data_IF_719727831674
#
_entry.id   IF_719727831674
#
_cell.length_a   1.000
_cell.length_b   1.000
_cell.length_c   1.000
_cell.angle_alpha   90.00
_cell.angle_beta   90.00
_cell.angle_gamma   90.00
#
_symmetry.space_group_name_H-M   'P 1'
#
loop_
_entity.id
_entity.type
_entity.pdbx_description
1 polymer ?
#
# COMPACT_ATOMS: atom_id res chain seq x y z
N UNK A 1 -10.51 13.24 12.87
CA UNK A 1 -9.99 12.12 12.02
C UNK A 1 -10.94 11.50 10.64
N UNK A 2 -11.82 11.58 10.39
CA UNK A 2 -12.13 11.55 9.02
C UNK A 2 -11.09 12.05 8.22
N UNK A 3 -11.88 13.08 7.95
CA UNK A 3 -10.80 14.19 7.21
C UNK A 3 -9.70 14.86 7.17
N UNK A 4 -9.04 14.70 8.65
CA UNK A 4 -8.13 15.29 8.92
C UNK A 4 -6.64 14.11 8.89
N UNK A 5 -6.93 12.96 9.02
CA UNK A 5 -6.33 11.65 9.26
C UNK A 5 -6.25 10.64 8.07
N UNK A 6 -8.03 9.86 7.78
CA UNK A 6 -8.00 9.16 7.06
C UNK A 6 -8.26 9.56 5.56
N UNK A 7 -8.69 10.54 5.44
CA UNK A 7 -9.23 11.00 4.12
C UNK A 7 -8.53 12.45 3.47
N UNK A 8 -7.05 12.92 3.93
CA UNK A 8 -6.74 14.03 3.85
C UNK A 8 -6.37 14.13 2.26
N UNK A 9 -6.69 14.88 1.82
CA UNK A 9 -6.47 15.73 0.44
C UNK A 9 -4.91 16.50 0.19
N UNK A 10 -4.73 16.90 -0.90
CA UNK A 10 -3.61 18.08 -1.16
C UNK A 10 -3.85 19.76 -0.64
N UNK A 11 -4.94 19.63 -0.57
CA UNK A 11 -5.75 21.31 0.24
C UNK A 11 -5.85 21.00 1.33
N UNK A 12 -4.92 21.76 1.85
CA UNK A 12 -4.37 22.03 3.20
C UNK A 12 -5.86 22.14 4.36
N UNK A 13 -6.85 22.38 3.74
CA UNK A 13 -7.62 23.20 4.51
C UNK A 13 -9.64 22.63 3.92
N UNK A 14 -9.39 21.57 3.11
CA UNK A 14 -10.84 21.25 2.55
C UNK A 14 -10.65 19.48 2.86
N UNK A 15 -11.67 19.29 3.23
CA UNK A 15 -12.34 17.92 3.64
C UNK A 15 -13.21 17.57 2.06
N UNK A 16 -12.96 16.50 1.34
CA UNK A 16 -13.63 16.04 0.05
C UNK A 16 -15.40 16.12 0.87
N UNK A 17 -16.11 16.44 0.08
CA UNK A 17 -17.28 16.91 0.52
C UNK A 17 -18.33 15.41 0.59
N UNK A 18 -18.23 14.46 0.06
CA UNK A 18 -18.13 13.23 0.30
C UNK A 18 -18.07 12.51 1.08
N UNK A 19 -17.00 12.62 2.51
CA UNK A 19 -16.81 12.71 3.45
C UNK A 19 -18.09 13.00 4.17
N UNK A 20 -18.85 14.37 4.44
CA UNK A 20 -19.86 14.73 4.80
C UNK A 20 -21.20 14.03 4.56
N UNK A 21 -21.11 12.98 3.50
CA UNK A 21 -22.62 12.38 2.50
C UNK A 21 -22.22 11.09 3.55
N UNK A 22 -21.35 10.47 4.47
CA UNK A 22 -21.29 9.30 5.05
C UNK A 22 -21.20 9.96 6.29
N UNK A 23 -21.49 11.08 7.16
CA UNK A 23 -21.63 11.75 8.47
C UNK A 23 -23.31 12.37 8.26
N UNK A 24 -23.64 12.29 7.30
CA UNK A 24 -25.25 12.81 7.26
C UNK A 24 -26.16 11.65 7.94
N UNK A 25 -25.78 10.09 7.35
CA UNK A 25 -26.06 8.46 7.75
C UNK A 25 -25.65 8.19 8.97
N UNK A 26 -25.22 9.14 9.97
CA UNK A 26 -24.91 8.51 11.32
C UNK A 26 -25.14 7.05 11.80
N UNK A 27 -26.56 6.56 11.57
CA UNK A 27 -26.93 5.80 11.81
C UNK A 27 -26.62 4.72 11.57
N UNK A 28 -25.58 4.55 10.11
CA UNK A 28 -25.33 3.57 9.33
C UNK A 28 -23.77 3.44 9.67
N UNK A 29 -23.02 4.77 10.36
CA UNK A 29 -21.59 4.94 10.42
C UNK A 29 -20.98 3.56 10.75
N UNK A 30 -21.37 2.87 11.34
CA UNK A 30 -20.41 1.72 12.24
C UNK A 30 -20.16 0.35 11.41
N UNK A 31 -21.30 0.50 10.02
CA UNK A 31 -21.76 -0.70 9.40
C UNK A 31 -20.80 -0.34 7.95
N UNK A 32 -19.88 0.67 8.15
CA UNK A 32 -19.10 0.86 6.80
C UNK A 32 -17.51 0.20 7.72
N UNK A 33 -16.88 -0.40 6.53
CA UNK A 33 -15.80 -0.47 6.26
C UNK A 33 -14.59 0.76 6.41
N UNK A 34 -14.78 1.98 7.14
CA UNK A 34 -13.53 2.43 7.72
C UNK A 34 -12.18 2.27 7.34
N UNK A 35 -11.76 0.95 7.29
CA UNK A 35 -10.22 0.80 6.95
C UNK A 35 -10.31 0.29 5.58
N UNK A 36 -11.19 0.08 5.01
CA UNK A 36 -10.84 -0.79 3.22
C UNK A 36 -11.21 0.71 2.51
N UNK A 37 -12.18 1.93 2.85
CA UNK A 37 -12.39 2.77 2.37
C UNK A 37 -11.14 3.71 2.61
N UNK A 38 -10.43 4.07 3.75
CA UNK A 38 -8.85 4.50 4.14
C UNK A 38 -8.25 3.70 3.72
N UNK A 39 -7.55 2.42 2.97
CA UNK A 39 -6.85 1.78 1.92
C UNK A 39 -7.37 2.08 0.49
N UNK A 40 -8.64 2.19 -0.06
CA UNK A 40 -8.90 2.34 -1.98
C UNK A 40 -8.40 3.96 -1.73
N UNK A 41 -8.45 4.72 -0.75
CA UNK A 41 -8.16 6.30 -0.91
C UNK A 41 -6.25 6.43 -0.83
N UNK A 42 -5.72 5.50 -0.01
CA UNK A 42 -4.44 5.53 -0.14
C UNK A 42 -3.70 4.89 -1.35
N UNK A 43 -4.36 3.94 -1.84
CA UNK A 43 -4.06 3.57 -2.85
C UNK A 43 -4.21 4.32 -4.12
N UNK A 44 -5.13 4.87 -3.78
CA UNK A 44 -5.30 6.26 -4.88
C UNK A 44 -3.95 7.12 -5.17
N UNK A 45 -4.21 7.45 -3.62
CA UNK A 45 -3.14 9.14 -3.78
C UNK A 45 -1.43 8.39 -3.99
N UNK A 46 -1.08 7.12 -3.73
CA UNK A 46 0.46 6.79 -4.00
C UNK A 46 0.00 6.48 -5.48
N UNK A 47 -1.17 5.93 -6.53
CA UNK A 47 -1.04 5.61 -7.45
C UNK A 47 -0.65 7.15 -8.38
N UNK A 48 -1.23 8.65 -7.75
CA UNK A 48 -1.17 9.74 -8.19
C UNK A 48 0.16 10.30 -7.83
N UNK A 49 0.80 9.78 -6.93
CA UNK A 49 2.11 10.49 -6.44
C UNK A 49 3.29 9.34 -6.97
N UNK A 50 3.01 8.06 -7.72
CA UNK A 50 3.76 8.05 -8.41
C UNK A 50 4.30 8.30 -9.79
N UNK A 51 3.50 9.04 -9.84
CA UNK A 51 3.77 9.75 -11.56
C UNK A 51 4.53 10.60 -11.68
N UNK A 52 5.37 11.00 -12.99
CA UNK A 52 6.04 11.76 -13.18
C UNK A 52 5.75 13.23 -12.87
N UNK A 53 6.08 14.29 -12.43
CA UNK A 53 5.33 15.71 -12.26
C UNK A 53 4.62 15.56 -10.91
N UNK A 54 4.35 14.61 -10.19
CA UNK A 54 3.63 14.63 -8.75
C UNK A 54 5.07 15.05 -7.72
N UNK A 55 4.23 16.81 -6.77
CA UNK A 55 5.10 17.12 -6.41
C UNK A 55 4.56 16.89 -4.74
N UNK A 56 3.82 15.54 -4.45
CA UNK A 56 3.44 15.55 -3.28
C UNK A 56 2.46 14.16 -2.87
N UNK A 57 2.53 13.58 -1.67
CA UNK A 57 1.27 12.46 -1.83
C UNK A 57 0.32 12.96 -0.62
N UNK A 58 -0.87 12.21 -0.73
CA UNK A 58 -1.92 12.61 0.37
C UNK A 58 -2.72 11.11 0.68
N UNK A 59 -3.58 11.28 1.69
CA UNK A 59 -4.45 10.16 1.50
C UNK A 59 -3.79 9.76 3.14
N UNK A 60 -3.81 8.39 3.91
CA UNK A 60 -3.52 8.39 4.85
C UNK A 60 -1.79 7.64 5.36
N UNK A 61 -1.36 8.89 5.51
CA UNK A 61 -0.03 9.07 5.82
C UNK A 61 0.56 8.30 7.15
N UNK A 62 -0.06 9.05 8.09
CA UNK A 62 -0.01 8.15 9.48
C UNK A 62 -0.22 6.71 9.29
N UNK A 63 -1.37 5.82 8.50
CA UNK A 63 -0.89 4.60 8.35
C UNK A 63 0.55 4.03 7.27
N UNK A 64 0.18 4.62 6.13
CA UNK A 64 1.72 4.31 5.46
C UNK A 64 2.67 4.37 6.38
N UNK A 65 3.26 5.27 7.23
CA UNK A 65 4.41 5.67 8.27
C UNK A 65 4.50 4.34 9.43
N UNK A 66 3.50 4.63 9.84
CA UNK A 66 3.04 2.96 10.74
C UNK A 66 2.96 1.67 10.23
N UNK A 67 3.01 1.52 8.80
CA UNK A 67 3.73 0.19 8.33
C UNK A 67 4.75 0.19 7.85
N UNK A 68 5.33 1.05 7.27
CA UNK A 68 6.87 1.61 7.11
C UNK A 68 7.64 0.82 8.66
N UNK A 69 7.23 1.67 9.41
CA UNK A 69 8.25 1.44 10.57
C UNK A 69 8.09 0.33 11.43
N UNK A 70 6.50 -0.34 11.56
CA UNK A 70 6.17 -2.04 11.41
C UNK A 70 6.92 -2.99 10.86
N UNK A 71 7.23 -2.80 9.62
CA UNK A 71 7.70 -3.90 8.80
C UNK A 71 9.49 -3.66 8.47
N UNK A 72 10.20 -2.55 8.64
CA UNK A 72 11.51 -1.85 8.12
C UNK A 72 11.90 -1.07 9.43
N UNK A 73 12.50 -2.10 10.40
CA UNK A 73 13.23 -1.22 11.76
C UNK A 73 14.00 -0.43 11.00
N UNK A 74 14.66 -0.57 10.20
CA UNK A 74 15.93 0.14 10.00
C UNK A 74 15.34 1.75 9.38
N UNK A 75 14.54 1.76 9.44
CA UNK A 75 13.62 3.75 8.95
C UNK A 75 12.88 3.82 10.24
N UNK A 76 13.14 3.08 11.27
CA UNK A 76 12.59 4.06 12.58
C UNK A 76 13.33 5.15 12.87
N UNK A 77 12.89 6.13 13.85
CA UNK A 77 13.59 7.05 14.33
C UNK A 77 14.35 6.61 15.20
N UNK A 78 15.72 6.73 15.24
CA UNK A 78 16.76 6.58 16.38
C UNK A 78 16.31 6.68 17.63
N UNK A 79 16.97 5.72 18.51
CA UNK A 79 16.71 5.68 20.01
C UNK A 79 14.87 5.70 20.52
N UNK A 80 14.79 4.89 19.74
CA UNK A 80 12.56 4.91 19.96
C UNK A 80 12.58 3.35 20.01
N UNK A 81 11.96 2.55 21.10
CA UNK A 81 11.78 1.50 21.62
C UNK A 81 10.27 1.39 21.64
N UNK A 82 9.66 0.84 20.61
CA UNK A 82 7.92 1.20 20.67
C UNK A 82 7.28 0.79 21.64
N UNK A 83 6.46 1.49 22.25
CA UNK A 83 5.75 1.08 23.57
C UNK A 83 4.79 0.45 23.77
N UNK A 84 4.60 -0.44 24.80
CA UNK A 84 3.54 -1.51 24.71
C UNK A 84 2.05 -0.76 24.40
N UNK A 85 1.17 -1.17 23.30
CA UNK A 85 0.13 -0.60 23.27
C UNK A 85 -1.18 -1.12 24.02
N UNK A 86 -1.84 -0.60 24.61
CA UNK A 86 -2.65 -1.16 25.29
C UNK A 86 -4.03 -2.44 24.36
N UNK A 87 -4.78 -2.46 24.54
CA UNK A 87 -5.84 -2.96 24.15
C UNK A 87 -6.70 -2.33 23.48
N UNK A 88 -6.81 -0.99 23.99
CA UNK A 88 -7.91 -0.42 23.60
C UNK A 88 -7.09 1.26 22.93
N UNK A 89 -5.92 0.89 22.86
CA UNK A 89 -5.11 1.97 21.68
C UNK A 89 -4.70 1.99 20.69
N UNK A 90 -4.81 2.91 19.82
CA UNK A 90 -4.87 2.55 18.34
C UNK A 90 -3.20 2.45 18.41
N UNK A 91 -2.79 0.94 17.30
CA UNK A 91 -1.70 0.45 17.68
C UNK A 91 -0.78 1.87 16.59
N UNK A 92 -0.75 2.46 15.78
CA UNK A 92 -0.61 3.52 15.60
C UNK A 92 0.25 4.46 16.36
N UNK A 93 -0.75 4.90 17.31
CA UNK A 93 -0.54 5.88 18.64
C UNK A 93 1.42 5.41 18.61
N UNK A 94 1.80 4.36 18.66
CA UNK A 94 3.36 4.01 19.23
C UNK A 94 4.07 5.27 18.39
N UNK A 95 3.76 5.38 17.26
CA UNK A 95 4.51 5.99 16.10
C UNK A 95 4.21 7.89 16.35
N UNK A 96 3.55 8.17 16.94
CA UNK A 96 3.07 9.62 16.60
C UNK A 96 3.62 10.09 17.44
N UNK A 97 4.12 12.02 17.49
CA UNK A 97 4.43 12.26 18.45
C UNK A 97 6.23 12.72 18.46
N UNK A 98 7.03 11.78 17.31
CA UNK A 98 8.34 11.78 17.43
C UNK A 98 8.49 12.46 16.43
N UNK A 99 9.47 13.93 16.81
CA UNK A 99 10.70 14.73 15.68
C UNK A 99 11.54 13.47 14.96
N UNK A 100 11.43 13.52 13.50
CA UNK A 100 12.65 13.20 12.94
C UNK A 100 13.80 13.20 13.40
N UNK A 101 14.56 12.47 14.54
CA UNK A 101 15.59 11.85 15.07
C UNK A 101 16.35 13.35 14.63
N UNK A 102 17.03 14.16 15.68
CA UNK A 102 17.50 15.44 15.00
C UNK A 102 18.83 15.23 13.87
N UNK A 103 17.99 16.33 12.94
CA UNK A 103 19.22 16.43 11.80
C UNK A 103 18.33 17.93 11.62
N UNK A 104 19.58 18.69 11.73
CA UNK A 104 19.55 19.94 10.79
C UNK A 104 20.14 19.55 9.55
N UNK A 105 20.29 18.35 8.94
CA UNK A 105 20.31 18.33 7.66
C UNK A 105 19.61 18.58 6.53
N UNK A 106 19.90 19.62 5.24
CA UNK A 106 19.25 19.70 4.23
C UNK A 106 18.33 18.63 3.76
N UNK A 107 17.37 18.78 3.10
CA UNK A 107 16.20 17.96 2.79
C UNK A 107 16.89 16.69 1.92
N UNK A 108 17.76 17.52 1.35
CA UNK A 108 18.63 16.78 0.13
C UNK A 108 19.30 15.37 0.31
N UNK A 109 20.29 15.64 1.76
CA UNK A 109 20.99 14.75 2.04
C UNK A 109 19.80 13.58 3.07
N UNK A 110 18.90 13.92 3.61
CA UNK A 110 17.53 13.10 4.00
C UNK A 110 17.15 11.84 2.92
N UNK A 111 17.08 12.54 1.81
CA UNK A 111 16.61 11.95 0.81
C UNK A 111 17.82 11.11 0.00
N UNK A 112 19.19 11.50 -0.10
CA UNK A 112 20.02 10.92 -0.54
C UNK A 112 19.91 9.16 0.48
N UNK A 113 19.85 9.71 1.89
CA UNK A 113 19.92 8.36 3.26
C UNK A 113 18.47 7.45 2.77
N UNK A 114 18.03 8.00 2.60
CA UNK A 114 16.42 6.86 2.38
C UNK A 114 16.72 6.37 1.15
N UNK A 115 17.15 6.66 0.13
CA UNK A 115 17.49 5.93 -1.66
C UNK A 115 18.21 5.05 -1.03
N UNK A 116 19.86 5.58 -0.51
CA UNK A 116 20.61 4.25 -0.43
C UNK A 116 20.12 3.21 0.49
N UNK A 117 19.61 3.55 1.61
CA UNK A 117 18.96 2.43 2.83
C UNK A 117 17.87 1.37 1.62
N UNK A 118 17.15 2.23 0.93
CA UNK A 118 16.12 1.19 0.12
C UNK A 118 16.89 0.64 -0.94
N UNK A 119 17.91 1.20 -1.49
CA UNK A 119 18.46 0.03 -2.86
C UNK A 119 19.48 -1.15 -1.84
N UNK A 120 20.06 -0.75 -0.47
CA UNK A 120 20.45 -1.77 0.40
C UNK A 120 19.95 -2.68 0.52
N UNK A 121 18.64 -2.70 0.61
CA UNK A 121 17.20 -3.14 2.08
C UNK A 121 17.96 -4.98 1.23
N UNK A 122 18.31 -5.77 2.28
CA UNK A 122 17.93 -7.64 2.13
C UNK A 122 16.83 -7.91 2.80
N UNK A 123 16.63 -8.67 2.60
CA UNK A 123 14.95 -9.61 3.16
C UNK A 123 15.16 -9.64 4.75
N UNK A 124 16.05 -9.92 5.50
CA UNK A 124 16.76 -9.78 6.42
C UNK A 124 16.60 -8.55 7.44
N UNK A 125 16.62 -7.72 6.23
CA UNK A 125 16.07 -6.12 7.60
C UNK A 125 14.52 -5.92 7.31
N UNK A 126 13.73 -7.04 6.94
CA UNK A 126 12.20 -6.73 6.92
C UNK A 126 11.88 -7.58 8.09
N UNK A 127 11.06 -7.01 8.99
CA UNK A 127 10.06 -7.99 9.53
C UNK A 127 8.96 -8.13 8.87
N UNK A 128 8.43 -9.23 8.25
CA UNK A 128 7.44 -9.78 7.94
C UNK A 128 6.47 -10.20 8.34
N UNK A 129 5.92 -10.34 9.70
CA UNK A 129 5.03 -10.38 10.47
C UNK A 129 4.68 -9.35 11.62
N UNK A 130 5.14 -8.12 11.42
CA UNK A 130 4.34 -7.58 12.85
C UNK A 130 3.12 -8.08 13.89
N UNK A 131 2.26 -8.34 12.47
CA UNK A 131 0.69 -8.45 13.43
C UNK A 131 0.90 -10.02 13.81
N UNK A 132 1.83 -10.51 13.84
CA UNK A 132 1.67 -11.86 14.35
C UNK A 132 1.96 -13.11 13.09
N UNK A 133 2.10 -14.25 13.51
CA UNK A 133 1.85 -14.98 11.88
C UNK A 133 0.17 -15.36 12.15
N UNK A 134 -0.22 -15.57 10.44
CA UNK A 134 -1.53 -15.46 10.39
C UNK A 134 -2.86 -14.76 10.97
N UNK A 135 -2.38 -13.17 10.42
CA UNK A 135 -3.28 -12.57 10.87
C UNK A 135 -4.38 -12.45 10.20
N UNK A 136 -4.69 -12.84 9.46
CA UNK A 136 -5.88 -13.39 8.89
C UNK A 136 -7.10 -14.55 9.65
N UNK A 137 -6.61 -15.28 10.70
CA UNK A 137 -7.54 -16.02 11.09
C UNK A 137 -8.39 -14.77 12.06
N UNK A 138 -7.77 -13.87 12.16
CA UNK A 138 -8.74 -12.75 13.09
C UNK A 138 -9.21 -11.74 12.56
N UNK A 139 -8.87 -11.58 11.59
CA UNK A 139 -9.09 -10.25 10.09
C UNK A 139 -9.41 -11.11 8.88
N UNK A 140 -10.58 -11.81 8.78
CA UNK A 140 -10.66 -12.85 7.38
C UNK A 140 -10.76 -12.00 6.27
N UNK A 141 -11.00 -10.42 6.82
CA UNK A 141 -11.26 -9.86 5.24
C UNK A 141 -9.75 -9.74 4.46
N UNK A 142 -8.91 -9.50 5.56
CA UNK A 142 -7.41 -8.96 5.13
C UNK A 142 -7.12 -10.41 3.68
N UNK A 143 -7.65 -11.34 3.47
CA UNK A 143 -7.48 -12.32 2.15
C UNK A 143 -8.30 -12.07 1.67
N UNK A 144 -9.42 -10.89 1.31
CA UNK A 144 -10.20 -10.92 0.16
C UNK A 144 -9.44 -10.08 -0.98
N UNK A 145 -9.40 -10.50 -2.22
CA UNK A 145 -9.26 -10.02 -3.45
C UNK A 145 -10.42 -9.62 -4.26
N UNK A 146 -10.28 -8.25 -4.96
CA UNK A 146 -11.40 -7.87 -5.23
C UNK A 146 -11.13 -6.31 -5.62
N UNK A 147 -12.08 -5.80 -5.49
CA UNK A 147 -12.26 -4.34 -4.98
C UNK A 147 -12.40 -3.57 -4.02
N UNK A 148 -11.78 -2.89 -3.18
CA UNK A 148 -12.11 -2.34 -2.06
C UNK A 148 -12.55 -0.40 -2.90
N UNK A 149 -13.80 -0.17 -1.91
CA UNK A 149 -14.40 0.83 -2.08
C UNK A 149 -14.47 1.93 -1.08
N UNK A 150 -13.92 3.81 -1.78
CA UNK A 150 -13.99 4.62 -0.84
C UNK A 150 -15.10 5.60 -1.77
N UNK A 151 -16.31 5.59 -1.51
CA UNK A 151 -17.00 6.80 -2.67
C UNK A 151 -17.07 6.31 -4.14
N UNK A 152 -16.69 7.02 -4.80
CA UNK A 152 -16.15 7.11 -6.11
C UNK A 152 -15.19 6.19 -6.67
N UNK A 153 -14.36 6.17 -5.97
CA UNK A 153 -12.88 5.77 -5.85
C UNK A 153 -13.14 3.84 -5.55
N UNK A 154 -12.23 2.97 -6.47
CA UNK A 154 -12.20 1.69 -6.08
C UNK A 154 -11.26 1.82 -7.01
N UNK A 155 -10.16 0.30 -6.27
CA UNK A 155 -8.69 0.36 -6.09
C UNK A 155 -8.68 -1.32 -5.72
N UNK A 156 -8.12 -2.36 -6.42
CA UNK A 156 -7.88 -3.21 -6.53
C UNK A 156 -7.21 -3.64 -5.35
N UNK A 157 -7.33 -4.62 -4.41
CA UNK A 157 -6.73 -5.10 -3.06
C UNK A 157 -6.55 -6.67 -3.88
N UNK A 158 -5.78 -7.43 -3.30
CA UNK A 158 -4.85 -8.84 -3.94
C UNK A 158 -3.81 -9.06 -2.72
N UNK A 159 -3.64 -9.80 -1.73
CA UNK A 159 -3.22 -9.92 -0.87
C UNK A 159 -2.33 -11.41 -1.39
N UNK A 160 -2.54 -11.85 -2.55
CA UNK A 160 -1.69 -13.02 -3.01
C UNK A 160 -0.09 -12.34 -3.27
N UNK A 161 -0.41 -11.15 -3.56
CA UNK A 161 1.39 -10.15 -3.77
C UNK A 161 2.30 -10.29 -1.85
N UNK A 162 1.10 -10.50 -1.16
CA UNK A 162 2.26 -10.20 -0.10
C UNK A 162 1.75 -11.34 1.06
N UNK A 163 2.33 -12.70 0.93
CA UNK A 163 1.58 -13.56 1.13
C UNK A 163 2.90 -13.73 2.72
N UNK A 164 4.33 -13.32 2.38
CA UNK A 164 5.04 -13.17 3.53
C UNK A 164 4.29 -12.39 4.89
N UNK A 165 3.71 -11.41 4.44
CA UNK A 165 3.01 -10.74 5.50
C UNK A 165 1.49 -11.77 6.65
N UNK A 166 1.02 -12.61 5.78
CA UNK A 166 0.64 -13.36 6.63
C UNK A 166 1.10 -15.10 6.92
N UNK A 167 2.32 -15.20 6.61
CA UNK A 167 2.88 -16.14 7.23
C UNK A 167 3.28 -17.29 6.02
N UNK A 168 2.92 -16.89 4.72
CA UNK A 168 3.24 -17.85 3.81
C UNK A 168 4.42 -17.71 3.36
N UNK A 169 5.31 -18.21 2.56
CA UNK A 169 5.67 -18.57 1.54
C UNK A 169 5.13 -17.58 0.02
N UNK A 170 6.10 -16.32 -0.46
CA UNK A 170 5.85 -15.92 -1.80
C UNK A 170 5.82 -16.16 -2.69
N UNK A 171 4.65 -16.37 -3.58
CA UNK A 171 5.05 -17.43 -4.92
C UNK A 171 4.47 -16.30 -5.92
N UNK A 172 5.04 -16.44 -7.08
CA UNK A 172 4.67 -15.68 -8.16
C UNK A 172 3.09 -15.32 -8.27
N UNK A 173 2.88 -14.26 -8.03
CA UNK A 173 0.99 -13.79 -8.15
C UNK A 173 0.50 -14.40 -9.26
N UNK A 174 -0.84 -14.18 -9.54
CA UNK A 174 -1.81 -14.12 -10.44
C UNK A 174 -1.35 -12.51 -11.66
N UNK A 175 -1.51 -12.67 -12.69
CA UNK A 175 -1.80 -11.61 -13.26
C UNK A 175 -2.54 -9.91 -12.48
N UNK A 176 -2.48 -9.19 -12.46
CA UNK A 176 -3.29 -8.26 -11.79
C UNK A 176 -4.39 -8.26 -12.30
N UNK A 177 -5.27 -7.80 -11.98
CA UNK A 177 -6.96 -7.49 -12.08
C UNK A 177 -6.64 -5.48 -12.66
N UNK A 178 -7.11 -6.05 -14.05
CA UNK A 178 -7.24 -4.78 -15.00
C UNK A 178 -8.64 -4.23 -15.17
N UNK A 179 -8.90 -3.22 -14.52
CA UNK A 179 -10.32 -2.70 -14.94
C UNK A 179 -10.42 -2.53 -17.01
N UNK A 180 -11.98 -3.20 -16.87
CA UNK A 180 -12.32 -3.97 -18.45
C UNK A 180 -12.39 -1.75 -19.05
N UNK A 181 -12.14 -1.05 -18.26
CA UNK A 181 -11.82 -0.06 -19.19
C UNK A 181 -11.22 1.06 -17.96
N UNK A 182 -10.31 1.67 -18.37
CA UNK A 182 -9.70 3.46 -18.00
C UNK A 182 -10.11 4.29 -18.70
N UNK A 183 -10.76 5.01 -18.14
CA UNK A 183 -10.66 5.88 -19.41
C UNK A 183 -10.01 7.05 -18.28
N UNK A 184 -9.03 8.05 -19.97
CA UNK A 184 -7.95 8.71 -19.24
C UNK A 184 -8.90 10.01 -19.72
N UNK A 185 -9.02 11.41 -19.43
CA UNK A 185 -9.81 12.41 -18.88
C UNK A 185 -8.25 13.31 -19.98
N UNK A 186 -8.55 13.63 -20.81
CA UNK A 186 -7.98 14.61 -21.53
C UNK A 186 -7.10 16.07 -20.66
N UNK A 187 -8.05 16.31 -19.63
CA UNK A 187 -7.49 17.32 -18.43
C UNK A 187 -6.41 16.30 -17.90
N UNK A 188 -5.41 17.14 -17.17
CA UNK A 188 -4.19 17.16 -16.63
C UNK A 188 -4.79 17.31 -15.05
N UNK A 189 -5.28 15.83 -14.75
CA UNK A 189 -5.89 15.46 -13.18
C UNK A 189 -6.18 14.34 -12.66
N UNK A 190 -6.35 13.73 -13.25
CA UNK A 190 -6.80 12.49 -12.86
C UNK A 190 -7.39 11.55 -14.21
N UNK A 191 -7.01 10.22 -13.65
CA UNK A 191 -8.01 9.12 -14.75
C UNK A 191 -9.02 8.58 -13.97
N UNK A 192 -10.38 8.55 -14.57
CA UNK A 192 -11.37 8.04 -13.68
C UNK A 192 -11.38 6.53 -13.59
N UNK A 193 -11.29 5.53 -12.92
CA UNK A 193 -11.58 3.70 -12.54
C UNK A 193 -13.27 4.25 -12.62
N UNK A 194 -13.95 4.01 -13.55
CA UNK A 194 -15.34 3.52 -13.50
C UNK A 194 -15.17 2.03 -13.03
N UNK A 195 -15.44 1.66 -12.11
CA UNK A 195 -15.42 0.64 -11.02
C UNK A 195 -16.84 0.02 -11.37
N UNK A 196 -18.07 -1.13 -12.04
CA UNK A 196 -18.88 -1.45 -12.11
C UNK A 196 -19.63 -1.97 -10.88
N UNK A 197 -20.56 -1.47 -10.73
CA UNK A 197 -21.51 -1.60 -9.30
C UNK A 197 -21.59 -3.06 -8.88
N UNK A 198 -21.44 -4.06 -9.88
CA UNK A 198 -20.93 -5.46 -9.63
C UNK A 198 -20.17 -5.63 -9.14
N UNK A 199 -19.07 -4.79 -8.60
CA UNK A 199 -18.50 -5.43 -7.91
C UNK A 199 -18.22 -4.81 -5.72
N UNK A 200 -19.24 -3.95 -6.24
CA UNK A 200 -19.61 -4.46 -4.54
C UNK A 200 -20.97 -5.66 -4.02
N UNK A 201 -21.25 -6.22 -4.57
CA UNK A 201 -22.07 -7.81 -4.08
C UNK A 201 -20.56 -8.17 -4.19
N UNK A 202 -19.64 -8.46 -5.02
CA UNK A 202 -17.97 -9.30 -4.65
C UNK A 202 -17.75 -8.59 -3.36
N UNK A 203 -17.68 -8.11 -2.55
CA UNK A 203 -17.46 -7.03 -0.91
C UNK A 203 -18.45 -8.15 -0.07
N UNK A 204 -19.29 -8.42 -0.33
CA UNK A 204 -20.53 -9.19 0.28
C UNK A 204 -20.29 -10.72 0.52
N UNK A 205 -19.45 -11.00 -1.13
CA UNK A 205 -19.50 -12.73 -1.17
C UNK A 205 -18.37 -12.54 -0.54
N UNK A 206 -18.03 -12.51 0.39
CA UNK A 206 -16.54 -12.70 0.78
C UNK A 206 -16.05 -14.01 0.36
N UNK A 207 -16.84 -15.24 0.82
CA UNK A 207 -16.37 -16.43 0.64
C UNK A 207 -15.46 -16.76 -0.90
N UNK A 208 -16.53 -16.39 -1.57
CA UNK A 208 -15.80 -16.78 -3.40
C UNK A 208 -15.01 -15.21 -3.85
N UNK A 209 -14.77 -14.66 -2.85
CA UNK A 209 -13.78 -13.30 -3.12
C UNK A 209 -12.49 -13.19 -2.03
N UNK A 210 -12.00 -14.12 -1.97
CA UNK A 210 -10.93 -14.65 -0.90
C UNK A 210 -9.78 -15.52 -1.49
N UNK A 211 -8.80 -14.95 -1.13
CA UNK A 211 -7.06 -16.01 -1.33
C UNK A 211 -7.46 -16.86 -0.69
N UNK A 212 -7.60 -18.67 -0.91
CA UNK A 212 -7.95 -19.51 -0.34
C UNK A 212 -6.12 -19.92 0.53
N UNK A 213 -5.47 -19.42 1.26
CA UNK A 213 -4.08 -19.44 1.34
C UNK A 213 -3.41 -20.49 1.79
N UNK A 214 -4.11 -21.27 2.11
CA UNK A 214 -3.66 -22.82 2.41
C UNK A 214 -3.91 -23.65 1.30
N UNK A 215 -4.70 -23.28 0.20
CA UNK A 215 -4.28 -24.20 -0.90
C UNK A 215 -3.87 -23.35 -1.87
N UNK A 216 -3.30 -21.74 -1.61
CA UNK A 216 -2.74 -20.96 -2.42
C UNK A 216 -1.34 -21.63 -2.06
N UNK A 217 -0.76 -21.55 -1.20
CA UNK A 217 0.43 -21.18 -0.71
C UNK A 217 1.08 -21.86 0.55
N UNK A 218 2.64 -22.43 0.94
CA UNK A 218 2.90 -23.42 2.04
C UNK A 218 3.13 -22.22 3.20
N UNK A 219 2.92 -22.38 4.56
CA UNK A 219 3.72 -21.50 5.27
C UNK A 219 5.19 -21.52 5.64
N UNK A 220 5.99 -20.45 5.51
CA UNK A 220 7.47 -20.26 5.39
C UNK A 220 8.17 -21.73 6.52
N UNK A 221 9.28 -22.10 6.31
CA UNK A 221 9.78 -23.00 7.28
C UNK A 221 11.00 -22.80 8.43
N UNK A 222 11.62 -22.23 7.24
CA UNK A 222 12.71 -21.82 8.39
C UNK A 222 12.93 -19.96 8.25
N UNK A 223 12.46 -19.34 7.42
CA UNK A 223 12.95 -17.84 7.20
C UNK A 223 11.72 -16.88 6.72
N UNK A 224 11.06 -16.33 7.42
CA UNK A 224 10.39 -15.56 6.85
C UNK A 224 9.99 -14.73 5.58
N UNK A 225 11.49 -14.45 5.17
CA UNK A 225 11.16 -14.19 4.00
C UNK A 225 11.34 -15.20 2.67
N UNK A 226 10.98 -16.49 2.55
CA UNK A 226 10.78 -17.41 1.87
C UNK A 226 10.16 -17.66 0.67
N UNK A 227 10.57 -17.80 -0.49
CA UNK A 227 9.41 -18.14 -1.48
C UNK A 227 9.75 -19.05 -2.62
N UNK A 228 8.76 -18.89 -3.43
CA UNK A 228 9.15 -20.21 -4.52
C UNK A 228 10.03 -19.84 -5.89
N UNK A 229 10.95 -20.81 -6.17
CA UNK A 229 12.19 -20.97 -6.60
C UNK A 229 11.82 -19.96 -8.04
N UNK A 230 11.26 -19.85 -8.49
CA UNK A 230 10.22 -19.05 -9.35
C UNK A 230 9.90 -17.49 -9.03
N UNK A 231 9.88 -17.55 -7.81
CA UNK A 231 9.24 -16.12 -7.84
C UNK A 231 10.36 -14.73 -7.46
N UNK A 232 11.75 -14.86 -7.26
CA UNK A 232 12.74 -13.50 -7.26
C UNK A 232 13.28 -13.37 -8.77
N UNK A 233 13.13 -14.33 -9.55
CA UNK A 233 13.01 -14.17 -10.79
C UNK A 233 12.35 -13.58 -11.75
N UNK A 234 11.00 -13.97 -11.23
CA UNK A 234 9.79 -13.12 -11.54
C UNK A 234 9.84 -11.52 -11.04
N UNK A 235 9.79 -11.60 -9.96
CA UNK A 235 10.01 -10.25 -9.16
C UNK A 235 11.38 -9.28 -10.17
N UNK A 236 12.30 -9.48 -10.07
CA UNK A 236 13.58 -9.08 -10.86
C UNK A 236 13.34 -8.53 -12.12
N UNK A 237 12.38 -9.11 -12.87
CA UNK A 237 11.62 -9.27 -14.15
C UNK A 237 10.39 -8.57 -14.49
N UNK A 238 9.74 -8.14 -13.30
CA UNK A 238 8.86 -7.46 -13.23
C UNK A 238 8.41 -5.95 -12.60
N UNK A 239 9.84 -5.85 -11.62
CA UNK A 239 9.80 -5.23 -10.74
C UNK A 239 10.65 -3.55 -10.60
N UNK A 240 10.55 -2.79 -10.64
CA UNK A 240 11.62 -1.62 -10.32
C UNK A 240 12.64 -1.64 -9.06
N UNK A 241 14.16 -2.65 -9.25
CA UNK A 241 14.74 -2.97 -7.65
C UNK A 241 15.12 -2.16 -7.19
N UNK A 242 15.51 -1.11 -7.83
CA UNK A 242 16.66 0.06 -7.11
C UNK A 242 15.78 1.68 -7.28
N UNK A 243 16.10 2.20 -6.75
CA UNK A 243 15.40 3.81 -6.75
C UNK A 243 16.43 4.64 -7.54
N UNK A 244 17.73 4.43 -7.35
CA UNK A 244 19.08 5.24 -7.55
C UNK A 244 19.67 4.64 -9.26
N UNK A 245 19.02 5.54 -10.14
CA UNK A 245 19.66 4.93 -11.18
C UNK A 245 21.49 4.87 -10.98
N UNK A 246 21.57 3.65 -12.19
CA UNK A 246 23.77 3.54 -11.83
C UNK A 246 23.04 4.70 -13.25
N UNK A 247 24.62 5.24 -13.26
CA UNK A 247 24.85 6.46 -13.70
C UNK A 247 25.40 6.18 -15.19
N UNK A 248 25.22 4.66 -15.93
CA UNK A 248 25.35 4.56 -17.34
C UNK A 248 24.77 3.83 -17.61
N UNK A 249 23.52 3.85 -17.53
CA UNK A 249 22.02 3.14 -18.02
C UNK A 249 21.26 4.39 -18.82
N UNK A 250 22.01 5.67 -18.80
CA UNK A 250 21.38 6.85 -19.59
C UNK A 250 21.23 6.84 -20.87
N UNK A 251 21.80 5.88 -22.01
CA UNK A 251 21.49 5.78 -22.99
C UNK A 251 20.45 4.63 -23.46
N UNK A 252 19.28 4.15 -22.36
CA UNK A 252 18.76 3.01 -22.77
C UNK A 252 17.21 3.94 -22.80
N UNK A 253 17.27 5.01 -22.54
CA UNK A 253 16.12 5.50 -22.10
C UNK A 253 15.17 6.27 -22.86
N UNK A 254 16.16 6.19 -24.86
CA UNK A 254 15.88 6.75 -25.30
C UNK A 254 14.17 5.81 -26.26
N UNK A 255 14.60 4.55 -25.85
CA UNK A 255 14.10 3.35 -26.58
C UNK A 255 12.93 3.30 -26.20
N UNK A 256 13.22 2.98 -24.17
CA UNK A 256 11.87 2.01 -23.93
C UNK A 256 10.54 3.09 -23.77
N UNK A 257 10.00 4.79 -24.06
CA UNK A 257 9.22 5.48 -24.29
C UNK A 257 8.44 5.04 -25.39
N UNK A 258 8.45 3.69 -26.17
CA UNK A 258 7.50 3.38 -26.90
C UNK A 258 6.89 1.91 -26.51
N UNK A 259 6.07 1.98 -25.10
CA UNK A 259 5.46 0.69 -24.90
C UNK A 259 4.16 1.16 -26.24
N UNK A 260 3.90 0.63 -27.22
CA UNK A 260 3.16 0.68 -28.03
C UNK A 260 1.79 -0.28 -27.56
N UNK A 261 0.85 -0.05 -27.46
CA UNK A 261 0.06 -0.17 -27.14
C UNK A 261 -0.61 -0.57 -28.40
N UNK A 262 -0.68 -1.78 -29.05
CA UNK A 262 -0.90 -2.43 -30.33
C UNK A 262 -2.71 -2.89 -29.60
N UNK A 263 -3.67 -2.23 -30.81
CA UNK A 263 -5.03 -2.69 -30.62
C UNK A 263 -5.70 -4.12 -30.72
#
# INVERSE_FOLDING_TARGET
MLGSTLFVDKSRDRVRPVVNLFLDELEEIDQYSWASGTLAWLYRCLGQASRAGARGVAGCLTLLQCWIYEYFPGFRPSHFEPPVVGPDEAWASRWIGQPATGSVADPSVRLAFYRRALDSLTPADVFWTPFHQRPHLEVRRSLYTGVIRFADIGQFYDPARCLRQFGYRQMVPPPPSRPQRADRPEAPGGYVIRIPESFDAAWDALLSHMVHIDMYSQPWRTYPYETTADYLDWFVAHSHCRVLRDDGDADRLVDSAAVRFDH
#
